data_IF_976932256512
#
_entry.id   IF_976932256512
#
_cell.length_a   1.000
_cell.length_b   1.000
_cell.length_c   1.000
_cell.angle_alpha   90.00
_cell.angle_beta   90.00
_cell.angle_gamma   90.00
#
_symmetry.space_group_name_H-M   'P 1'
#
loop_
_entity.id
_entity.type
_entity.pdbx_description
1 polymer ?
#
# COMPACT_ATOMS: atom_id res chain seq x y z
N UNK A 1 14.31 -35.07 -9.93
CA UNK A 1 14.38 -33.42 -10.04
C UNK A 1 15.30 -33.05 -10.92
N UNK A 2 14.81 -32.23 -11.41
CA UNK A 2 15.02 -31.43 -12.49
C UNK A 2 16.27 -30.07 -11.51
N UNK A 3 16.95 -30.29 -12.09
CA UNK A 3 18.33 -29.55 -11.50
C UNK A 3 18.19 -28.07 -12.19
N UNK A 4 16.93 -27.77 -11.95
CA UNK A 4 17.25 -26.14 -12.96
C UNK A 4 17.60 -25.07 -12.48
N UNK A 5 18.87 -24.61 -13.13
CA UNK A 5 19.64 -23.23 -13.07
C UNK A 5 18.72 -21.84 -12.86
N UNK A 6 19.07 -20.72 -11.99
CA UNK A 6 17.81 -19.64 -11.99
C UNK A 6 18.23 -18.59 -13.55
N UNK A 7 19.45 -18.91 -14.19
CA UNK A 7 19.37 -18.80 -15.48
C UNK A 7 18.67 -19.48 -16.18
N UNK A 8 18.19 -20.90 -16.02
CA UNK A 8 17.54 -21.19 -17.21
C UNK A 8 15.77 -20.67 -16.98
N UNK A 9 15.58 -20.67 -16.02
CA UNK A 9 14.15 -20.56 -15.15
C UNK A 9 13.68 -18.94 -15.65
N UNK A 10 13.24 -18.93 -17.00
CA UNK A 10 12.27 -17.78 -17.78
C UNK A 10 11.49 -16.68 -17.24
N UNK A 11 11.44 -16.01 -16.67
CA UNK A 11 10.10 -15.30 -15.61
C UNK A 11 9.70 -14.19 -16.42
N UNK A 12 8.67 -13.37 -16.26
CA UNK A 12 7.88 -12.12 -16.73
C UNK A 12 7.57 -12.20 -15.19
N UNK A 13 7.92 -10.75 -14.79
CA UNK A 13 7.85 -9.78 -14.02
C UNK A 13 6.41 -8.82 -13.98
N UNK A 14 5.76 -9.09 -13.30
CA UNK A 14 4.18 -8.01 -13.34
C UNK A 14 3.75 -6.99 -12.54
N UNK A 15 4.42 -5.99 -12.24
CA UNK A 15 4.40 -4.99 -11.31
C UNK A 15 4.26 -3.23 -11.71
N UNK A 16 3.95 -2.39 -10.65
CA UNK A 16 3.56 -0.74 -11.43
C UNK A 16 4.31 0.12 -10.42
N UNK A 17 4.27 0.33 -9.14
CA UNK A 17 4.75 0.67 -8.71
C UNK A 17 6.44 0.72 -7.65
N UNK A 18 6.46 1.64 -6.80
CA UNK A 18 7.79 1.17 -5.89
C UNK A 18 7.97 -0.07 -5.21
N UNK A 19 7.13 -0.62 -4.66
CA UNK A 19 6.85 -1.80 -3.64
C UNK A 19 7.25 -2.53 -4.94
N UNK A 20 7.11 -2.67 -6.15
CA UNK A 20 7.30 -4.09 -6.66
C UNK A 20 8.81 -3.83 -7.09
N UNK A 21 9.61 -2.78 -7.45
CA UNK A 21 11.14 -2.86 -7.91
C UNK A 21 11.86 -3.42 -6.78
N UNK A 22 11.78 -3.33 -5.43
CA UNK A 22 12.52 -3.86 -5.04
C UNK A 22 13.04 -5.38 -5.43
N UNK A 23 11.97 -6.03 -5.21
CA UNK A 23 11.65 -7.19 -5.90
C UNK A 23 12.04 -7.64 -7.22
N UNK A 24 12.21 -6.74 -8.40
CA UNK A 24 12.72 -6.66 -9.60
C UNK A 24 13.78 -6.76 -9.40
N UNK A 25 14.52 -5.57 -8.86
CA UNK A 25 15.84 -5.28 -8.49
C UNK A 25 16.47 -6.41 -7.83
N UNK A 26 16.08 -7.12 -6.65
CA UNK A 26 16.57 -8.52 -6.20
C UNK A 26 16.71 -9.64 -7.62
N UNK A 27 15.50 -9.84 -8.24
CA UNK A 27 15.64 -10.71 -8.95
C UNK A 27 16.87 -10.76 -10.24
N UNK A 28 16.89 -9.08 -10.32
CA UNK A 28 17.85 -8.85 -11.71
C UNK A 28 19.55 -8.70 -10.93
N UNK A 29 19.85 -8.49 -10.09
CA UNK A 29 21.02 -8.36 -9.20
C UNK A 29 21.35 -9.60 -9.10
N UNK A 30 20.27 -10.82 -8.72
CA UNK A 30 20.91 -12.08 -8.17
C UNK A 30 20.58 -13.17 -9.06
N UNK A 31 20.87 -12.68 -10.23
CA UNK A 31 21.21 -13.25 -12.31
C UNK A 31 20.02 -13.66 -12.07
N UNK A 32 18.99 -13.60 -11.60
CA UNK A 32 17.65 -14.76 -12.39
C UNK A 32 17.32 -13.99 -13.81
N UNK A 33 16.76 -15.12 -14.70
CA UNK A 33 16.48 -14.48 -16.25
C UNK A 33 14.86 -13.94 -16.42
N UNK A 34 15.16 -12.58 -16.08
CA UNK A 34 14.10 -12.04 -16.11
C UNK A 34 14.18 -11.24 -17.53
N UNK A 35 12.61 -11.78 -18.63
CA UNK A 35 12.84 -11.90 -19.96
C UNK A 35 12.36 -10.80 -20.29
N UNK A 36 11.01 -10.37 -19.40
CA UNK A 36 10.37 -8.91 -19.81
C UNK A 36 10.04 -8.29 -18.33
N UNK A 37 8.91 -7.29 -18.74
CA UNK A 37 8.52 -6.88 -17.78
C UNK A 37 7.13 -6.56 -18.22
N UNK A 38 6.17 -6.45 -17.49
CA UNK A 38 4.69 -5.97 -17.64
C UNK A 38 4.31 -4.90 -16.80
N UNK A 39 3.77 -3.66 -17.30
CA UNK A 39 3.75 -2.48 -16.34
C UNK A 39 2.57 -2.12 -16.96
N UNK A 40 1.66 -0.89 -15.95
CA UNK A 40 0.85 0.29 -16.27
C UNK A 40 1.05 1.05 -17.66
N UNK A 41 0.25 1.49 -18.68
CA UNK A 41 0.70 2.33 -19.82
C UNK A 41 0.82 4.03 -19.08
N UNK A 42 2.09 4.17 -19.62
CA UNK A 42 2.23 5.64 -19.19
C UNK A 42 1.09 7.04 -19.19
N UNK A 43 0.93 7.31 -18.05
CA UNK A 43 -0.34 8.49 -18.62
C UNK A 43 0.44 9.75 -18.22
N UNK A 44 -0.50 10.70 -19.12
CA UNK A 44 -0.39 12.27 -19.12
C UNK A 44 -0.90 12.85 -17.65
N UNK A 45 -0.07 13.59 -16.86
CA UNK A 45 -0.92 13.85 -15.34
C UNK A 45 0.02 15.23 -15.20
N UNK A 46 -0.66 16.11 -14.10
CA UNK A 46 -0.32 17.39 -13.96
C UNK A 46 -0.59 18.55 -15.03
N UNK A 47 -0.24 20.05 -14.42
CA UNK A 47 -0.91 20.98 -15.12
C UNK A 47 0.15 21.24 -16.58
N UNK A 48 1.13 20.68 -16.40
CA UNK A 48 2.49 20.59 -17.81
C UNK A 48 2.08 19.53 -18.14
N UNK A 49 1.22 18.44 -18.76
CA UNK A 49 1.30 17.21 -19.14
C UNK A 49 2.37 16.51 -19.32
N UNK A 50 3.25 16.04 -17.99
CA UNK A 50 4.01 15.57 -17.60
C UNK A 50 3.93 13.86 -18.17
N UNK A 51 4.45 13.10 -18.86
CA UNK A 51 4.39 12.11 -19.07
C UNK A 51 5.13 11.10 -17.66
N UNK A 52 4.22 10.44 -16.83
CA UNK A 52 4.15 9.81 -15.74
C UNK A 52 4.23 7.89 -16.19
N UNK A 53 5.74 7.54 -16.10
CA UNK A 53 6.17 6.67 -15.95
C UNK A 53 5.99 6.21 -14.90
N UNK A 54 5.82 4.47 -14.93
CA UNK A 54 5.48 3.58 -13.71
C UNK A 54 6.74 3.47 -13.04
N UNK A 55 7.41 3.07 -11.66
CA UNK A 55 8.78 2.82 -11.36
C UNK A 55 9.10 1.36 -11.74
N UNK A 56 8.42 0.77 -11.93
CA UNK A 56 8.90 -0.80 -12.66
C UNK A 56 9.26 -0.35 -14.07
N UNK A 57 8.94 0.51 -14.88
CA UNK A 57 9.26 1.12 -16.07
C UNK A 57 10.42 1.50 -16.14
N UNK A 58 10.57 2.66 -15.53
CA UNK A 58 11.82 3.12 -14.65
C UNK A 58 12.88 2.63 -14.83
N UNK A 59 12.95 1.42 -14.16
CA UNK A 59 13.82 0.75 -13.66
C UNK A 59 14.35 -0.35 -14.57
N UNK A 60 13.04 -1.17 -15.12
CA UNK A 60 13.62 -2.45 -16.33
C UNK A 60 14.28 -1.42 -17.53
N UNK A 61 13.64 -0.34 -17.93
CA UNK A 61 14.85 0.51 -19.01
C UNK A 61 16.37 0.92 -18.79
N UNK A 62 16.37 1.47 -17.52
CA UNK A 62 17.87 1.47 -16.94
C UNK A 62 18.60 0.27 -16.96
N UNK A 63 17.71 -1.35 -16.71
CA UNK A 63 18.69 -2.21 -16.70
C UNK A 63 18.05 -3.03 -18.07
N UNK A 64 17.76 -2.85 -19.02
CA UNK A 64 17.94 -2.92 -20.26
C UNK A 64 16.38 -4.08 -20.60
N UNK A 65 15.75 -4.17 -19.98
CA UNK A 65 14.68 -5.00 -19.92
C UNK A 65 13.69 -4.77 -20.98
N UNK A 66 13.06 -5.97 -21.56
CA UNK A 66 11.79 -5.74 -22.23
C UNK A 66 10.77 -4.65 -21.74
N UNK A 67 9.59 -4.35 -22.18
CA UNK A 67 9.00 -3.43 -21.36
C UNK A 67 7.71 -3.36 -21.87
N UNK A 68 6.40 -4.34 -21.81
CA UNK A 68 4.84 -4.54 -21.86
C UNK A 68 4.32 -3.58 -21.21
N UNK A 69 3.53 -2.88 -22.17
CA UNK A 69 3.02 -1.95 -21.44
C UNK A 69 1.12 -2.18 -21.78
N UNK A 70 0.82 -2.79 -22.15
CA UNK A 70 -0.45 -3.42 -22.59
C UNK A 70 -2.06 -2.52 -21.97
N UNK A 71 -2.96 -1.99 -22.70
CA UNK A 71 -4.32 -0.77 -22.44
C UNK A 71 -5.06 -1.69 -22.06
N UNK A 72 -5.12 -3.06 -22.79
CA UNK A 72 -6.34 -3.92 -22.32
C UNK A 72 -5.00 -5.49 -22.40
N UNK A 73 -5.33 -6.58 -21.00
CA UNK A 73 -4.52 -7.58 -21.04
C UNK A 73 -5.50 -8.64 -21.64
N UNK A 74 -6.52 -8.50 -22.05
CA UNK A 74 -7.15 -9.28 -23.26
C UNK A 74 -6.78 -9.22 -24.86
N UNK A 75 -6.00 -8.08 -25.03
CA UNK A 75 -5.72 -7.96 -26.24
C UNK A 75 -5.10 -9.52 -26.96
N UNK A 76 -5.68 -10.32 -27.98
CA UNK A 76 -4.93 -11.15 -28.74
C UNK A 76 -3.41 -10.75 -29.30
N UNK A 77 -2.80 -9.67 -29.96
CA UNK A 77 -1.83 -9.63 -30.14
C UNK A 77 -0.48 -9.29 -28.76
N UNK A 78 -0.78 -8.56 -27.62
CA UNK A 78 -0.45 -8.77 -26.44
C UNK A 78 -0.48 -10.27 -26.09
N UNK A 79 -1.72 -10.73 -25.87
CA UNK A 79 -1.60 -12.08 -25.57
C UNK A 79 -0.13 -12.87 -26.16
N UNK A 80 -0.31 -13.30 -27.36
CA UNK A 80 0.76 -14.08 -28.64
C UNK A 80 1.79 -13.08 -28.39
N UNK A 81 2.52 -11.74 -28.48
CA UNK A 81 3.55 -10.96 -27.46
C UNK A 81 4.16 -11.87 -26.49
N UNK A 82 3.14 -12.06 -25.78
CA UNK A 82 3.25 -12.27 -24.03
C UNK A 82 3.80 -13.95 -24.29
N UNK A 83 3.18 -14.74 -25.04
CA UNK A 83 3.26 -15.76 -25.37
C UNK A 83 4.68 -16.80 -26.20
N UNK A 84 5.47 -15.31 -26.71
CA UNK A 84 6.66 -15.60 -27.61
C UNK A 84 7.76 -15.35 -26.99
N UNK A 85 7.33 -14.77 -25.14
CA UNK A 85 8.72 -15.05 -25.06
C UNK A 85 8.90 -16.11 -24.04
N UNK A 86 7.73 -17.29 -23.64
CA UNK A 86 8.11 -18.76 -23.71
C UNK A 86 8.89 -18.62 -21.93
N UNK A 87 8.00 -18.00 -21.63
CA UNK A 87 8.28 -17.81 -20.03
C UNK A 87 7.70 -19.10 -19.12
N UNK A 88 8.02 -19.18 -18.46
CA UNK A 88 8.04 -20.77 -16.80
C UNK A 88 7.29 -20.20 -16.22
N UNK A 89 7.12 -18.62 -15.93
CA UNK A 89 6.93 -18.27 -14.33
C UNK A 89 6.60 -16.61 -14.73
N UNK A 90 5.08 -16.73 -13.90
CA UNK A 90 5.05 -15.34 -13.92
C UNK A 90 4.87 -14.87 -12.34
N UNK A 91 5.86 -13.44 -12.18
CA UNK A 91 5.52 -12.90 -10.75
C UNK A 91 4.60 -12.00 -10.88
N UNK A 92 3.98 -11.43 -9.85
CA UNK A 92 3.07 -10.29 -10.19
C UNK A 92 3.18 -9.77 -8.45
N UNK A 93 3.40 -8.44 -8.48
CA UNK A 93 3.46 -7.37 -7.55
C UNK A 93 3.04 -6.07 -7.39
N UNK A 94 1.60 -5.79 -6.78
CA UNK A 94 1.36 -4.58 -6.97
C UNK A 94 0.76 -4.21 -8.46
N UNK A 95 0.00 -5.22 -9.09
CA UNK A 95 -0.55 -4.86 -10.49
C UNK A 95 -2.17 -5.19 -10.46
N UNK A 96 -2.76 -4.85 -11.84
CA UNK A 96 -3.94 -5.03 -11.90
C UNK A 96 -4.53 -6.32 -11.88
N UNK A 97 -5.75 -7.20 -12.11
CA UNK A 97 -6.18 -8.30 -12.00
C UNK A 97 -5.83 -8.72 -13.19
N UNK A 98 -5.22 -9.41 -13.59
CA UNK A 98 -4.93 -10.67 -14.35
C UNK A 98 -6.66 -11.40 -14.91
N UNK A 99 -6.56 -11.16 -16.63
CA UNK A 99 -7.13 -12.50 -16.83
C UNK A 99 -6.75 -14.21 -16.77
N UNK A 100 -7.28 -14.73 -17.05
CA UNK A 100 -6.91 -16.37 -16.85
C UNK A 100 -6.18 -16.71 -18.18
N UNK A 101 -6.91 -15.66 -19.16
CA UNK A 101 -5.87 -16.26 -20.76
C UNK A 101 -4.19 -16.38 -20.17
N UNK A 102 -3.77 -14.95 -19.53
CA UNK A 102 -2.82 -14.80 -19.18
C UNK A 102 -2.08 -15.22 -17.79
N UNK A 103 -2.79 -15.46 -16.46
CA UNK A 103 -2.13 -15.85 -15.56
C UNK A 103 -2.04 -17.57 -15.90
N UNK A 104 -2.32 -18.36 -16.19
CA UNK A 104 -2.29 -19.62 -16.55
C UNK A 104 -1.62 -19.88 -17.62
N UNK A 105 -0.64 -18.91 -18.06
CA UNK A 105 -0.11 -19.55 -19.56
C UNK A 105 1.41 -20.03 -18.94
N UNK A 106 2.27 -19.77 -17.98
CA UNK A 106 3.13 -20.16 -17.40
C UNK A 106 3.59 -21.39 -16.99
N UNK A 107 4.05 -22.65 -17.53
CA UNK A 107 4.34 -23.81 -17.40
C UNK A 107 4.62 -24.29 -15.12
N UNK A 108 4.87 -23.41 -14.80
CA UNK A 108 4.85 -23.15 -13.68
C UNK A 108 4.12 -22.20 -12.79
N UNK A 109 3.40 -21.89 -13.51
CA UNK A 109 1.95 -21.01 -12.41
C UNK A 109 2.74 -19.34 -12.73
N UNK A 110 1.37 -18.98 -11.99
CA UNK A 110 2.01 -17.31 -11.58
C UNK A 110 1.65 -16.96 -10.14
N UNK A 111 2.31 -16.62 -9.52
CA UNK A 111 2.46 -16.14 -8.09
C UNK A 111 2.41 -14.79 -7.75
N UNK A 112 1.75 -14.39 -7.11
CA UNK A 112 1.62 -13.04 -6.18
C UNK A 112 2.28 -12.76 -5.32
N UNK A 113 2.70 -11.49 -4.90
CA UNK A 113 3.74 -11.59 -3.66
C UNK A 113 2.21 -10.13 -2.96
N UNK A 114 1.42 -10.27 -1.89
CA UNK A 114 0.36 -9.89 -1.34
C UNK A 114 0.97 -9.32 0.29
N UNK A 115 0.67 -8.00 0.13
CA UNK A 115 1.33 -7.05 1.63
C UNK A 115 0.50 -7.34 2.92
N UNK A 116 -0.08 -8.97 3.17
CA UNK A 116 -0.72 -8.92 4.16
C UNK A 116 -0.51 -10.51 4.62
N UNK A 117 -0.54 -10.99 5.54
CA UNK A 117 -0.75 -12.47 6.01
C UNK A 117 -2.40 -13.15 5.71
N UNK A 118 -2.40 -13.24 4.76
CA UNK A 118 -3.83 -14.23 4.07
C UNK A 118 -3.86 -14.84 4.82
N UNK A 119 -5.18 -15.05 4.87
CA UNK A 119 -6.54 -14.45 4.33
C UNK A 119 -7.15 -13.46 5.23
N UNK A 120 -6.65 -12.66 5.79
CA UNK A 120 -6.52 -11.44 6.22
C UNK A 120 -6.44 -11.05 5.07
N UNK A 121 -7.26 -9.50 4.72
CA UNK A 121 -6.83 -8.26 4.56
C UNK A 121 -6.47 -8.57 2.55
N UNK A 122 -7.42 -9.48 1.87
CA UNK A 122 -7.36 -9.51 0.40
C UNK A 122 -8.06 -8.44 -0.06
N UNK A 123 -7.50 -8.19 -1.42
CA UNK A 123 -7.74 -6.69 -1.89
C UNK A 123 -6.79 -6.05 -2.29
N UNK A 124 -7.17 -4.59 -2.51
CA UNK A 124 -6.23 -3.59 -2.67
C UNK A 124 -5.35 -2.35 -1.98
N UNK A 125 -5.83 -2.41 -0.90
CA UNK A 125 -4.89 -1.86 0.31
C UNK A 125 -4.40 -2.41 1.55
N UNK A 126 -3.89 -3.63 1.89
CA UNK A 126 -4.24 -4.61 2.63
C UNK A 126 -3.14 -3.73 3.51
N UNK A 127 -1.86 -3.28 3.60
CA UNK A 127 -1.34 -2.58 4.30
C UNK A 127 -1.94 -1.40 5.44
N UNK A 128 -2.36 -0.43 4.50
CA UNK A 128 -3.09 0.57 4.86
C UNK A 128 -4.73 -0.03 5.90
N UNK A 129 -5.12 -0.82 5.85
CA UNK A 129 -6.39 -1.54 6.78
C UNK A 129 -5.68 -2.18 7.96
N UNK A 130 -4.81 -2.75 7.66
CA UNK A 130 -3.83 -3.47 8.71
C UNK A 130 -3.77 -2.55 9.68
N UNK A 131 -3.00 -0.90 9.37
CA UNK A 131 -2.93 -0.19 10.55
C UNK A 131 -4.00 0.56 10.44
N UNK A 132 -5.00 0.62 10.03
CA UNK A 132 -6.54 1.49 10.19
C UNK A 132 -7.18 0.79 11.29
N UNK A 133 -7.16 -0.40 10.74
CA UNK A 133 -7.26 -1.62 12.20
C UNK A 133 -6.72 -1.45 13.73
N UNK A 134 -5.73 -1.12 13.96
CA UNK A 134 -4.88 -1.29 15.03
C UNK A 134 -4.63 -2.53 15.43
N UNK A 135 -4.37 -3.37 14.18
CA UNK A 135 -3.57 -4.70 14.02
C UNK A 135 -2.21 -3.80 14.82
N UNK A 136 -1.06 -5.87 15.32
CA UNK A 136 -0.52 -5.40 16.63
C UNK A 136 0.62 -6.30 15.52
N UNK A 137 0.10 -6.71 14.38
CA UNK A 137 1.03 -7.59 13.32
C UNK A 137 0.77 -7.48 12.09
N UNK A 138 1.32 -7.09 10.97
CA UNK A 138 1.14 -7.84 9.67
C UNK A 138 2.04 -8.50 9.06
N UNK A 139 2.10 -8.67 7.77
CA UNK A 139 3.09 -9.66 7.00
C UNK A 139 2.67 -9.82 5.06
N UNK A 140 3.69 -10.36 5.10
CA UNK A 140 3.77 -11.00 3.67
C UNK A 140 3.52 -12.46 2.99
N UNK A 141 3.01 -12.30 1.92
CA UNK A 141 2.16 -13.60 1.65
C UNK A 141 2.81 -14.00 -0.11
N UNK A 142 3.50 -15.31 -0.45
CA UNK A 142 3.31 -15.39 -1.96
C UNK A 142 2.27 -16.30 -1.96
N UNK A 143 1.87 -16.41 -3.27
CA UNK A 143 0.50 -17.70 -3.37
C UNK A 143 0.64 -17.40 -4.67
N UNK A 144 0.19 -18.68 -4.96
CA UNK A 144 -0.67 -18.71 -6.78
C UNK A 144 -1.52 -18.24 -7.01
N UNK A 145 -1.46 -17.87 -7.98
CA UNK A 145 -2.92 -17.47 -8.60
C UNK A 145 -4.21 -18.14 -8.72
N UNK A 146 -5.56 -18.26 -8.33
CA UNK A 146 -6.45 -18.73 -8.59
C UNK A 146 -7.60 -17.69 -9.58
N UNK A 147 -8.95 -18.20 -10.01
CA UNK A 147 -9.87 -17.20 -10.41
C UNK A 147 -10.13 -16.39 -9.03
N UNK A 148 -10.67 -16.59 -8.19
CA UNK A 148 -11.26 -16.00 -7.01
C UNK A 148 -9.78 -14.82 -6.56
N UNK A 149 -10.28 -13.52 -6.26
CA UNK A 149 -9.26 -12.63 -6.32
C UNK A 149 -8.19 -12.44 -4.94
N UNK A 150 -7.02 -12.96 -4.59
CA UNK A 150 -6.40 -13.44 -3.57
C UNK A 150 -6.61 -14.70 -2.58
N UNK A 151 -7.21 -15.67 -2.90
CA UNK A 151 -7.82 -16.93 -2.72
C UNK A 151 -6.71 -18.01 -2.50
N UNK A 152 -6.14 -17.84 -3.82
CA UNK A 152 -4.71 -19.10 -4.19
C UNK A 152 -4.22 -20.02 -2.87
N UNK A 153 -3.60 -20.63 -3.32
CA UNK A 153 -3.30 -21.56 -2.23
C UNK A 153 -1.25 -20.88 -1.77
N UNK A 154 -1.46 -20.74 -1.10
CA UNK A 154 0.25 -19.66 -0.15
C UNK A 154 1.37 -20.94 -0.40
N UNK A 155 2.52 -20.62 -0.59
CA UNK A 155 3.72 -20.75 -0.73
C UNK A 155 4.61 -20.73 0.81
N UNK A 156 4.65 -19.15 1.07
CA UNK A 156 5.12 -18.42 1.98
C UNK A 156 4.39 -17.62 2.89
N UNK A 157 4.84 -17.18 4.21
CA UNK A 157 4.14 -16.04 4.96
C UNK A 157 5.35 -15.75 5.60
N UNK A 158 5.53 -14.48 6.23
CA UNK A 158 6.38 -13.70 6.74
C UNK A 158 5.85 -12.30 7.64
N UNK A 159 5.72 -12.54 8.73
CA UNK A 159 5.48 -11.32 9.77
C UNK A 159 6.48 -10.57 9.90
N UNK A 160 5.63 -9.04 10.37
CA UNK A 160 6.38 -8.13 10.99
C UNK A 160 5.47 -7.74 12.05
N UNK A 161 6.18 -7.11 13.20
CA UNK A 161 5.37 -6.15 14.07
C UNK A 161 4.70 -4.68 13.55
N UNK A 162 3.59 -4.36 14.43
CA UNK A 162 3.57 -3.00 13.63
C UNK A 162 3.18 -1.88 15.18
N UNK A 163 4.47 -0.96 15.19
CA UNK A 163 4.60 -0.47 16.48
C UNK A 163 3.63 0.31 16.56
N UNK A 164 3.04 1.20 18.00
CA UNK A 164 1.85 1.72 18.06
C UNK A 164 2.34 3.34 17.50
N UNK A 165 2.95 3.76 17.02
CA UNK A 165 3.02 5.45 17.10
C UNK A 165 3.65 5.09 14.98
N UNK A 166 3.98 3.65 15.24
CA UNK A 166 4.38 3.70 13.46
C UNK A 166 3.18 4.04 12.09
N UNK A 167 3.34 4.60 11.47
CA UNK A 167 2.38 5.09 10.29
C UNK A 167 2.81 3.81 9.01
N UNK A 168 1.98 3.73 8.40
CA UNK A 168 1.97 3.08 6.97
C UNK A 168 3.03 3.37 6.01
N UNK A 169 3.67 4.18 6.35
CA UNK A 169 4.74 4.68 5.23
C UNK A 169 5.58 3.66 5.52
N UNK A 170 6.42 3.77 7.43
CA UNK A 170 7.19 2.92 7.36
C UNK A 170 6.90 1.97 7.55
N UNK A 171 5.69 1.00 7.66
CA UNK A 171 5.11 -0.44 7.83
C UNK A 171 5.79 -0.59 6.20
N UNK A 172 4.76 0.32 5.27
CA UNK A 172 5.00 -0.36 3.67
C UNK A 172 6.61 -0.68 3.21
N UNK A 173 7.37 0.21 3.82
CA UNK A 173 9.01 -0.11 3.16
C UNK A 173 9.59 -1.48 3.95
N UNK A 174 9.49 -1.51 5.20
CA UNK A 174 9.78 -2.46 6.34
C UNK A 174 8.83 -3.72 5.17
N UNK A 175 7.59 -3.65 5.08
CA UNK A 175 7.24 -5.23 3.79
C UNK A 175 7.83 -4.82 2.25
N UNK A 176 8.23 -4.11 1.99
CA UNK A 176 8.60 -4.08 0.34
C UNK A 176 9.78 -4.60 0.96
N UNK A 177 11.23 -4.75 1.79
CA UNK A 177 12.19 -5.07 1.77
C UNK A 177 11.87 -6.56 1.89
N UNK A 178 11.01 -7.01 2.77
CA UNK A 178 10.81 -8.25 3.44
C UNK A 178 10.15 -9.12 1.93
N UNK A 179 8.98 -8.64 1.73
CA UNK A 179 8.67 -9.28 0.45
C UNK A 179 9.49 -9.21 -0.79
N UNK A 180 10.27 -8.39 -0.87
CA UNK A 180 11.61 -8.80 -1.98
C UNK A 180 12.68 -10.09 -1.56
N UNK A 181 12.69 -10.10 -0.21
CA UNK A 181 13.36 -11.42 0.30
C UNK A 181 12.87 -12.90 -0.18
N UNK A 182 11.39 -12.39 0.47
CA UNK A 182 10.14 -14.09 -0.02
C UNK A 182 10.01 -13.88 -1.08
N UNK A 183 10.12 -12.89 -1.88
CA UNK A 183 9.92 -13.33 -3.98
C UNK A 183 11.29 -14.30 -4.40
N UNK A 184 12.30 -13.96 -3.79
CA UNK A 184 13.96 -14.92 -4.12
C UNK A 184 13.43 -16.14 -3.50
N UNK A 185 13.33 -16.22 -2.08
CA UNK A 185 13.45 -17.72 -1.62
C UNK A 185 12.05 -18.24 -1.86
N UNK A 186 11.20 -17.87 -2.19
CA UNK A 186 9.66 -18.59 -3.11
C UNK A 186 10.63 -19.15 -4.42
N UNK A 187 11.45 -17.74 -5.44
CA UNK A 187 11.66 -18.79 -6.51
C UNK A 187 12.51 -19.49 -6.34
N UNK A 188 13.58 -19.07 -5.44
CA UNK A 188 14.53 -20.61 -4.95
C UNK A 188 13.73 -21.74 -4.74
N UNK A 189 12.76 -22.03 -3.95
CA UNK A 189 11.59 -23.24 -3.77
C UNK A 189 11.51 -23.92 -4.76
N UNK A 190 11.27 -23.43 -6.23
CA UNK A 190 10.56 -23.81 -7.26
C UNK A 190 11.73 -24.23 -8.45
N UNK A 191 13.09 -23.75 -7.94
CA UNK A 191 14.24 -23.98 -8.86
C UNK A 191 14.34 -25.45 -8.16
N UNK A 192 14.72 -25.53 -7.22
CA UNK A 192 15.06 -26.46 -6.12
C UNK A 192 13.68 -27.75 -6.41
N UNK A 193 12.77 -27.49 -6.69
CA UNK A 193 12.14 -28.65 -6.44
C UNK A 193 11.22 -28.73 -5.22
N UNK A 194 11.51 -28.11 -4.18
CA UNK A 194 11.12 -28.10 -2.93
C UNK A 194 9.91 -27.50 -2.21
N UNK A 195 9.22 -25.83 -3.07
CA UNK A 195 8.23 -25.50 -3.11
C UNK A 195 7.02 -26.19 -2.94
N UNK A 196 6.08 -26.13 -1.63
CA UNK A 196 5.18 -26.65 -1.27
C UNK A 196 3.91 -25.69 -0.86
N UNK A 197 2.43 -25.92 -1.41
CA UNK A 197 1.70 -25.02 -0.85
C UNK A 197 0.35 -25.34 0.05
N UNK A 198 -0.17 -24.11 0.47
CA UNK A 198 -1.15 -24.77 1.20
C UNK A 198 -2.41 -23.98 0.57
N UNK A 199 -3.37 -24.41 1.19
CA UNK A 199 -4.94 -23.99 0.66
C UNK A 199 -5.17 -23.12 1.97
N UNK A 200 -5.56 -21.37 1.87
CA UNK A 200 -5.99 -20.85 2.87
C UNK A 200 -7.07 -21.76 3.82
N UNK A 201 -6.81 -21.23 4.73
CA UNK A 201 -7.54 -21.35 5.40
C UNK A 201 -9.48 -20.80 5.56
N UNK A 202 -10.31 -21.37 5.64
CA UNK A 202 -11.76 -21.53 5.61
C UNK A 202 -12.18 -20.43 6.58
N UNK A 203 -12.84 -19.01 6.36
CA UNK A 203 -13.64 -18.10 7.24
C UNK A 203 -14.13 -17.02 7.06
N UNK A 204 -14.44 -15.72 8.03
CA UNK A 204 -14.68 -14.81 7.39
C UNK A 204 -13.75 -14.08 7.85
N UNK A 205 -12.72 -13.03 7.14
CA UNK A 205 -11.62 -12.54 7.40
C UNK A 205 -11.99 -10.85 6.39
N UNK A 206 -11.32 -9.60 7.41
CA UNK A 206 -11.31 -8.82 7.17
C UNK A 206 -10.62 -8.25 5.62
N UNK A 207 -11.82 -7.55 4.83
CA UNK A 207 -11.19 -7.53 3.83
C UNK A 207 -10.47 -6.06 3.15
N UNK A 208 -9.28 -6.01 2.51
CA UNK A 208 -8.71 -4.48 2.40
C UNK A 208 -9.47 -3.79 1.24
N UNK A 209 -10.56 -3.02 0.92
CA UNK A 209 -10.55 -1.99 -0.30
C UNK A 209 -10.01 -1.20 -0.38
N UNK A 210 -10.08 -0.88 -1.84
CA UNK A 210 -9.38 0.13 -2.43
C UNK A 210 -9.70 1.28 -1.29
N UNK A 211 -9.11 2.63 -1.23
CA UNK A 211 -9.03 3.31 -0.59
C UNK A 211 -9.36 4.67 -1.32
N UNK A 212 -10.40 5.38 -1.06
CA UNK A 212 -10.80 6.53 -1.82
C UNK A 212 -10.93 7.67 -0.48
N UNK A 213 -11.60 8.92 -0.92
CA UNK A 213 -11.11 10.22 -0.51
C UNK A 213 -12.08 10.23 0.50
N UNK A 214 -13.46 9.48 0.05
CA UNK A 214 -13.95 9.31 1.24
C UNK A 214 -13.92 8.63 2.42
N UNK A 215 -13.48 7.65 1.94
CA UNK A 215 -12.42 6.59 3.33
C UNK A 215 -11.71 7.53 3.81
N UNK A 216 -10.81 8.46 3.44
CA UNK A 216 -9.97 9.93 3.94
C UNK A 216 -10.32 10.39 4.70
N UNK A 217 -11.86 10.82 5.13
CA UNK A 217 -12.56 11.86 6.28
C UNK A 217 -12.30 11.07 6.94
N UNK A 218 -11.63 12.10 8.52
CA UNK A 218 -12.17 11.64 9.74
C UNK A 218 -13.46 12.41 10.77
N UNK A 219 -13.77 10.74 11.06
CA UNK A 219 -15.09 10.74 11.67
C UNK A 219 -14.84 11.29 13.16
N UNK A 220 -14.71 12.09 13.92
CA UNK A 220 -14.29 13.25 15.12
C UNK A 220 -15.43 12.26 15.75
N UNK A 221 -16.85 11.75 15.65
CA UNK A 221 -17.34 10.93 16.77
C UNK A 221 -17.05 9.76 16.51
N UNK A 222 -15.67 9.13 16.10
CA UNK A 222 -15.43 7.78 16.61
C UNK A 222 -14.17 8.06 18.01
N UNK A 223 -14.26 6.69 18.49
CA UNK A 223 -13.28 6.58 19.77
C UNK A 223 -11.90 7.12 18.89
N UNK A 224 -11.09 7.86 20.00
CA UNK A 224 -9.72 8.73 19.53
C UNK A 224 -8.76 7.40 18.92
N UNK A 225 -8.38 6.33 19.68
CA UNK A 225 -8.01 5.47 18.96
C UNK A 225 -8.25 5.18 17.50
N UNK A 226 -9.62 5.15 17.37
CA UNK A 226 -9.82 4.43 15.79
C UNK A 226 -9.38 5.80 14.99
N UNK A 227 -9.99 7.45 15.23
CA UNK A 227 -9.43 8.49 14.86
C UNK A 227 -7.58 8.18 14.61
N UNK A 228 -6.85 8.04 15.40
CA UNK A 228 -5.48 7.72 15.31
C UNK A 228 -5.14 6.80 14.32
N UNK A 229 -5.46 5.71 14.28
CA UNK A 229 -4.99 4.74 13.75
C UNK A 229 -5.29 5.24 12.30
N UNK A 230 -6.72 5.37 11.88
CA UNK A 230 -7.15 5.99 10.69
C UNK A 230 -5.94 7.29 9.79
N UNK A 231 -5.80 7.95 10.82
CA UNK A 231 -4.80 9.18 10.56
C UNK A 231 -3.14 8.67 10.40
N UNK A 232 -2.77 7.67 11.23
CA UNK A 232 -1.27 6.33 11.11
C UNK A 232 -1.41 5.70 9.92
N UNK A 233 -2.36 5.15 9.51
CA UNK A 233 -3.34 4.12 8.12
C UNK A 233 -3.01 4.83 6.79
N UNK A 234 -2.99 5.90 7.19
CA UNK A 234 -3.55 7.07 5.69
C UNK A 234 -2.21 8.02 5.77
N UNK A 235 -1.05 7.72 6.52
CA UNK A 235 0.15 8.59 6.46
C UNK A 235 1.44 8.17 5.85
N UNK A 236 2.01 8.74 4.99
CA UNK A 236 2.22 10.07 4.58
C UNK A 236 0.65 10.45 3.59
N UNK A 237 0.54 9.25 3.05
CA UNK A 237 -0.65 9.31 1.61
C UNK A 237 -1.72 8.07 1.65
N UNK A 238 -2.63 8.67 1.11
CA UNK A 238 -2.97 9.65 0.85
C UNK A 238 -3.64 10.67 1.82
N UNK A 239 -3.36 10.61 3.37
CA UNK A 239 -3.52 11.23 4.32
C UNK A 239 -5.05 11.77 5.13
N UNK A 240 -5.34 11.01 5.86
CA UNK A 240 -6.65 11.78 6.46
C UNK A 240 -7.36 12.90 6.54
N UNK A 241 -7.93 13.44 6.28
CA UNK A 241 -8.55 14.81 6.10
C UNK A 241 -9.87 15.28 6.80
N UNK A 242 -10.23 16.62 7.30
CA UNK A 242 -11.25 16.61 7.95
C UNK A 242 -11.30 18.24 7.75
N UNK A 243 -12.72 18.75 7.42
CA UNK A 243 -12.66 20.34 7.09
C UNK A 243 -12.69 20.87 8.78
N UNK A 244 -12.33 21.85 8.76
CA UNK A 244 -11.90 23.09 9.55
C UNK A 244 -12.36 24.48 9.36
N UNK A 245 -12.87 24.87 10.62
CA UNK A 245 -13.83 26.39 10.36
C UNK A 245 -12.53 27.02 11.38
N UNK A 246 -12.26 28.37 10.70
CA UNK A 246 -11.37 29.35 11.51
C UNK A 246 -12.33 30.25 12.50
N UNK A 247 -11.83 31.24 12.80
CA UNK A 247 -12.92 32.09 13.69
C UNK A 247 -13.73 33.27 13.38
N UNK A 248 -13.43 32.99 11.69
CA UNK A 248 -14.43 33.69 10.88
C UNK A 248 -15.70 33.25 10.39
N UNK A 249 -15.45 31.90 10.92
CA UNK A 249 -16.96 31.06 10.17
C UNK A 249 -16.12 30.33 8.57
N UNK A 250 -15.08 31.04 8.63
CA UNK A 250 -14.53 29.99 6.93
C UNK A 250 -14.29 28.69 6.92
N UNK A 251 -13.82 28.10 6.12
CA UNK A 251 -13.79 26.63 5.76
C UNK A 251 -12.79 25.99 5.15
N UNK A 252 -12.01 25.38 5.48
CA UNK A 252 -10.93 25.00 4.74
C UNK A 252 -10.30 23.46 4.63
N UNK A 253 -10.16 22.65 3.68
CA UNK A 253 -9.89 21.24 3.80
C UNK A 253 -8.76 21.43 5.03
N UNK A 254 -8.11 20.46 5.71
CA UNK A 254 -7.23 20.02 6.76
C UNK A 254 -7.03 18.77 6.29
N UNK A 255 -5.89 18.34 5.82
CA UNK A 255 -4.98 16.71 6.14
C UNK A 255 -4.04 16.68 7.43
N UNK A 256 -4.34 15.51 8.29
CA UNK A 256 -3.87 15.46 9.11
C UNK A 256 -2.82 14.07 9.09
N UNK A 257 -1.55 14.41 9.47
CA UNK A 257 -0.44 13.27 9.15
C UNK A 257 -0.04 12.62 10.52
N UNK A 258 0.39 13.23 11.66
CA UNK A 258 0.30 12.59 12.90
C UNK A 258 -0.28 13.04 14.12
N UNK A 259 -0.56 12.44 15.06
CA UNK A 259 -1.87 12.65 16.26
C UNK A 259 -1.10 11.90 17.29
N UNK A 260 -1.60 12.27 18.54
CA UNK A 260 -0.87 11.70 19.89
C UNK A 260 -2.16 11.78 20.60
N UNK A 261 -2.71 10.68 21.45
CA UNK A 261 -3.23 10.95 22.61
C UNK A 261 -3.23 11.64 23.84
N UNK A 262 -4.68 12.59 23.85
CA UNK A 262 -3.99 13.58 24.89
C UNK A 262 -4.70 14.23 26.17
N UNK A 263 -4.32 12.98 27.33
CA UNK A 263 -5.46 13.31 28.69
C UNK A 263 -4.53 14.51 29.89
N UNK A 264 -3.76 15.75 29.30
CA UNK A 264 -3.09 16.34 29.73
C UNK A 264 -3.84 17.96 29.34
N UNK A 265 -4.79 18.07 28.58
CA UNK A 265 -5.66 18.85 28.39
C UNK A 265 -6.60 18.79 28.73
N UNK A 266 -7.34 20.06 29.57
CA UNK A 266 -8.65 20.14 29.95
C UNK A 266 -9.04 21.19 29.36
N UNK A 267 -10.57 21.13 29.41
CA UNK A 267 -11.66 22.65 28.89
C UNK A 267 -12.23 22.42 30.09
N UNK A 268 -13.24 23.43 30.56
CA UNK A 268 -13.70 24.28 31.76
C UNK A 268 -15.55 23.95 30.86
N UNK A 269 -15.31 23.97 29.36
CA UNK A 269 -16.40 23.62 29.01
C UNK A 269 -16.48 22.28 28.26
N UNK A 270 -18.18 22.04 28.33
CA UNK A 270 -18.53 20.25 27.97
C UNK A 270 -17.95 21.00 26.43
N UNK A 271 -17.20 19.58 25.52
CA UNK A 271 -16.86 19.30 24.59
C UNK A 271 -17.21 18.38 23.56
N UNK A 272 -17.91 18.52 22.69
CA UNK A 272 -18.18 18.08 21.25
C UNK A 272 -17.46 17.33 20.24
N UNK A 273 -17.66 16.25 19.71
CA UNK A 273 -17.09 15.56 18.83
C UNK A 273 -16.54 16.39 17.86
N UNK A 274 -15.10 17.37 17.18
CA UNK A 274 -14.69 18.36 16.60
C UNK A 274 -14.71 19.27 16.49
N UNK A 275 -14.87 19.45 18.42
CA UNK A 275 -14.67 20.45 18.69
C UNK A 275 -12.84 20.93 19.02
N UNK A 276 -12.32 22.10 19.00
CA UNK A 276 -10.98 22.11 19.18
C UNK A 276 -10.67 23.15 20.51
N UNK A 277 -9.57 22.44 21.31
CA UNK A 277 -8.64 22.92 22.43
C UNK A 277 -7.16 23.22 21.80
N UNK A 278 -7.46 24.74 21.97
CA UNK A 278 -5.83 25.49 21.63
C UNK A 278 -5.08 26.36 22.79
N UNK A 279 -4.04 25.60 22.88
CA UNK A 279 -2.91 26.67 23.25
C UNK A 279 -1.90 27.46 22.64
N UNK A 280 -1.04 27.99 23.03
CA UNK A 280 -0.10 28.63 22.33
C UNK A 280 0.42 28.25 20.98
N UNK A 281 0.68 26.39 21.31
CA UNK A 281 1.54 25.92 20.68
C UNK A 281 1.37 24.49 20.23
N UNK A 282 0.38 23.91 20.76
CA UNK A 282 -1.07 22.68 20.79
C UNK A 282 -2.28 23.01 20.29
N UNK A 283 -2.98 21.97 19.43
CA UNK A 283 -4.31 21.71 19.01
C UNK A 283 -4.50 20.30 19.43
N UNK A 284 -5.70 20.42 20.25
CA UNK A 284 -6.09 18.97 20.27
C UNK A 284 -7.76 18.96 19.55
N UNK A 285 -8.37 17.71 19.16
CA UNK A 285 -9.62 17.49 18.90
C UNK A 285 -10.74 16.45 20.09
N UNK A 286 -11.79 17.12 19.81
CA UNK A 286 -12.34 16.39 20.80
C UNK A 286 -12.99 15.28 19.61
N UNK A 287 -12.85 13.77 20.44
CA UNK A 287 -13.66 12.32 19.73
C UNK A 287 -14.48 12.24 20.87
N UNK A 288 -14.90 10.43 20.52
CA UNK A 288 -16.16 10.39 21.03
C UNK A 288 -15.61 10.43 22.78
N UNK A 289 -14.86 9.78 23.22
CA UNK A 289 -14.12 9.34 24.12
C UNK A 289 -13.05 10.17 25.00
N UNK A 290 -12.49 11.11 24.36
CA UNK A 290 -11.13 12.15 24.78
C UNK A 290 -10.72 12.88 23.33
N UNK A 291 -9.44 13.84 23.98
CA UNK A 291 -8.74 14.31 23.16
C UNK A 291 -7.50 14.04 22.18
N UNK A 292 -7.71 14.10 21.40
CA UNK A 292 -6.58 13.21 20.10
C UNK A 292 -5.95 14.78 19.77
N UNK A 293 -4.48 14.86 20.16
CA UNK A 293 -3.82 16.44 19.70
C UNK A 293 -3.31 16.30 18.47
N UNK A 294 -3.43 16.56 17.44
CA UNK A 294 -2.98 16.93 16.05
C UNK A 294 -1.28 17.07 16.55
N UNK A 295 -0.11 16.72 15.69
CA UNK A 295 1.27 17.35 15.48
C UNK A 295 1.72 17.60 14.34
N UNK A 296 1.24 16.82 13.33
CA UNK A 296 1.61 17.58 11.67
C UNK A 296 0.18 17.52 11.15
N UNK A 297 0.38 18.48 10.38
CA UNK A 297 -0.78 18.92 9.00
C UNK A 297 -0.56 19.65 8.29
N UNK A 298 -1.26 19.76 6.97
CA UNK A 298 -1.25 21.07 6.14
C UNK A 298 -3.13 21.48 5.96
N UNK A 299 -2.58 22.54 5.69
CA UNK A 299 -3.94 23.23 5.38
C UNK A 299 -3.75 23.26 3.65
N UNK A 300 -5.21 23.43 3.24
CA UNK A 300 -5.27 23.81 1.60
C UNK A 300 -4.25 24.77 1.50
N UNK A 301 -3.68 24.36 0.22
CA UNK A 301 -2.99 25.25 -0.68
C UNK A 301 -1.67 25.95 0.20
N UNK A 302 -1.29 25.12 1.50
CA UNK A 302 0.00 25.58 2.22
C UNK A 302 0.33 24.22 2.39
N UNK A 303 1.97 24.10 2.80
CA UNK A 303 3.13 23.13 2.98
C UNK A 303 3.08 22.25 4.29
N UNK A 304 2.85 21.21 4.06
CA UNK A 304 2.75 20.61 5.36
C UNK A 304 3.78 20.97 7.04
N UNK A 305 3.27 21.27 7.80
CA UNK A 305 3.78 22.06 9.35
C UNK A 305 3.71 21.15 10.39
N UNK A 306 4.04 21.87 11.30
CA UNK A 306 3.90 21.48 12.93
C UNK A 306 3.00 22.22 13.41
N UNK A 307 2.11 21.43 14.19
CA UNK A 307 0.71 22.64 14.71
C UNK A 307 0.97 23.45 15.61
N UNK A 308 2.54 23.58 16.11
CA UNK A 308 2.95 24.91 16.52
C UNK A 308 3.09 26.10 15.27
N UNK A 309 3.84 25.94 14.15
CA UNK A 309 4.21 26.82 13.01
C UNK A 309 2.69 27.30 12.44
N UNK A 310 1.64 26.05 12.32
CA UNK A 310 0.11 26.62 11.83
C UNK A 310 -0.07 27.60 12.47
N UNK A 311 -0.50 27.22 14.02
CA UNK A 311 -1.04 28.47 15.54
C UNK A 311 -0.08 29.79 15.17
N UNK A 312 0.34 29.78 14.58
CA UNK A 312 1.06 31.30 14.43
C UNK A 312 0.15 32.00 13.00
N UNK A 313 -0.10 31.50 12.63
CA UNK A 313 -1.30 32.01 11.45
C UNK A 313 -2.34 31.95 11.75
N UNK A 314 -3.05 31.31 12.13
CA UNK A 314 -4.48 30.32 12.02
C UNK A 314 -5.03 30.17 13.21
N UNK A 315 -6.68 30.58 13.39
CA UNK A 315 -7.24 30.78 14.51
C UNK A 315 -8.41 29.55 14.59
N UNK A 316 -8.23 28.18 14.68
CA UNK A 316 -9.10 27.57 14.25
C UNK A 316 -10.00 27.43 15.69
N UNK A 317 -11.00 27.09 15.26
CA UNK A 317 -12.34 26.89 16.21
C UNK A 317 -13.30 25.51 16.21
N UNK A 318 -13.37 24.83 15.40
CA UNK A 318 -13.56 23.71 15.16
C UNK A 318 -13.19 22.35 13.78
N UNK A 319 -13.85 21.45 14.16
CA UNK A 319 -13.42 20.82 13.07
C UNK A 319 -14.40 20.02 12.64
N UNK A 320 -14.78 19.67 11.27
CA UNK A 320 -16.06 19.10 10.66
C UNK A 320 -15.94 18.12 10.04
#
# INVERSE_FOLDING_TARGET
MINMKKEDLRIIFLGTPEFAVESLDKLVEGGYNVVATVTMPDKIAGRGHHLLQSDVKKYALEKGLPVLQPTNLKDPAFVEELRSYNADLFIVIAFRMLPEIVWSMPRLGTFNLHASLLPKYRGAAPINWAVINGDKQTGVTTFFLKHEIDTGDICQQRSIDIDDNENVGSVHDRLMHLGADMVISTVDSIIDGTFETKPQPEGEFLPAPKIFKETCKIEWNKPRECVRNLVRGLSPYPAAWTDICDANDSVSTLKVFETKLCDDLQSEQSLMPGDIICTKSRMAVMCADGLLEILELQLSGKKRMTTQAFLLGYKPKACK
#
